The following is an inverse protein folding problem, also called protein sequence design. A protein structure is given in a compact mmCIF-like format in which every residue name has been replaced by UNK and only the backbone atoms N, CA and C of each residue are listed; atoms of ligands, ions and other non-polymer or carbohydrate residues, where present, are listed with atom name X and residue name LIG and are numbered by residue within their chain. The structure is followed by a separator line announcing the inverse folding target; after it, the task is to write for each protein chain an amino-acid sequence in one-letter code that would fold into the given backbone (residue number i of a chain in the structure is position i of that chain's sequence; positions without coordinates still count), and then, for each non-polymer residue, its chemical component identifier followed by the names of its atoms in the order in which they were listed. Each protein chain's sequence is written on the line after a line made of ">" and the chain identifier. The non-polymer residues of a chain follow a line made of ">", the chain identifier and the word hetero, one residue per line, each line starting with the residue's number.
data_IF_108287355544
#
_entry.id   IF_108287355544
#
_cell.length_a   1.000
_cell.length_b   1.000
_cell.length_c   1.000
_cell.angle_alpha   90.00
_cell.angle_beta   90.00
_cell.angle_gamma   90.00
#
_symmetry.space_group_name_H-M   'P 1'
#
loop_
_entity.id
_entity.type
_entity.pdbx_description
1 polymer ?
#
# COMPACT_ATOMS: atom_id res chain seq x y z
N UNK A 1 4.36 1.17 6.86
CA UNK A 1 4.48 2.15 8.35
C UNK A 1 4.32 1.60 9.37
N UNK A 2 5.48 1.37 9.90
CA UNK A 2 5.25 0.83 11.51
C UNK A 2 6.49 2.23 12.38
N UNK A 3 5.22 2.60 13.43
CA UNK A 3 5.94 3.75 14.14
C UNK A 3 5.86 5.07 13.58
N UNK A 4 5.40 5.37 12.09
CA UNK A 4 5.78 6.42 11.72
C UNK A 4 6.69 6.92 10.88
N UNK A 5 7.53 5.93 10.86
CA UNK A 5 8.85 5.76 9.84
C UNK A 5 8.25 4.94 8.44
N UNK A 6 9.35 5.35 7.57
CA UNK A 6 9.38 4.56 6.53
C UNK A 6 10.02 3.15 6.69
N UNK A 7 9.97 1.81 5.59
CA UNK A 7 10.46 0.62 6.23
C UNK A 7 12.03 0.52 5.58
N UNK A 8 12.84 -0.18 6.44
CA UNK A 8 14.56 -0.11 6.19
C UNK A 8 14.25 -0.28 4.79
N UNK A 9 15.59 0.50 4.81
CA UNK A 9 15.79 0.73 3.06
C UNK A 9 14.87 1.10 2.05
N UNK A 10 13.99 1.81 2.00
CA UNK A 10 12.85 2.48 1.54
C UNK A 10 13.36 3.93 0.33
N UNK A 11 13.86 3.56 -0.84
CA UNK A 11 14.44 3.91 -1.82
C UNK A 11 13.78 5.44 -2.09
N UNK A 12 12.58 5.57 -2.20
CA UNK A 12 12.43 6.58 -2.60
C UNK A 12 12.32 8.30 -1.94
N UNK A 13 12.12 9.14 -1.75
CA UNK A 13 12.00 10.16 -0.63
C UNK A 13 11.09 10.44 -0.09
N UNK A 14 9.55 10.00 -0.78
CA UNK A 14 8.26 9.92 -0.30
C UNK A 14 8.43 8.28 0.41
N UNK A 15 7.09 8.53 1.34
CA UNK A 15 6.92 8.09 2.23
C UNK A 15 6.05 7.07 1.53
N UNK A 16 5.67 5.47 1.58
CA UNK A 16 5.04 4.52 1.34
C UNK A 16 3.86 4.90 1.09
N UNK A 17 3.02 4.64 0.42
CA UNK A 17 1.66 5.05 -0.23
C UNK A 17 0.42 3.83 0.81
N UNK A 18 -0.82 4.32 1.29
CA UNK A 18 -1.52 3.49 1.90
C UNK A 18 -1.38 2.48 1.01
N UNK A 19 -1.30 1.15 1.97
CA UNK A 19 -1.53 -0.08 1.54
C UNK A 19 0.00 -0.71 0.77
N UNK A 20 0.90 -0.03 0.59
CA UNK A 20 1.79 -0.30 -0.56
C UNK A 20 3.21 -1.25 0.75
N UNK A 21 3.51 -1.95 0.49
CA UNK A 21 4.09 -2.98 0.49
C UNK A 21 5.89 -2.24 1.53
N UNK A 22 6.78 -3.21 1.88
CA UNK A 22 7.83 -2.63 1.78
C UNK A 22 8.61 -2.61 0.30
N UNK A 23 8.24 -3.25 -0.66
CA UNK A 23 8.64 -2.90 -2.32
C UNK A 23 7.99 -1.62 -2.65
N UNK A 24 8.23 -0.59 -3.22
CA UNK A 24 8.01 0.39 -3.98
C UNK A 24 6.81 -0.08 -5.09
N UNK A 25 6.02 0.13 -4.88
CA UNK A 25 5.13 -0.17 -6.33
C UNK A 25 3.84 -1.72 -6.42
N UNK A 26 4.33 -1.60 -5.40
CA UNK A 26 3.72 -3.31 -4.51
C UNK A 26 2.42 -2.81 -3.97
N UNK A 27 1.39 -3.45 -3.86
CA UNK A 27 0.51 -3.26 -2.76
C UNK A 27 0.20 -4.54 -2.64
N UNK A 28 -0.94 -4.59 -1.27
CA UNK A 28 -1.61 -5.62 -1.38
C UNK A 28 -3.03 -5.07 -0.14
N UNK A 29 -4.40 -5.85 -0.68
CA UNK A 29 -5.44 -5.38 -0.61
C UNK A 29 -6.09 -6.66 0.07
N UNK A 30 -6.90 -6.24 1.23
CA UNK A 30 -7.66 -7.61 1.53
C UNK A 30 -6.81 -9.03 2.57
N UNK A 31 -7.18 -9.51 2.78
CA UNK A 31 -7.00 -10.50 4.04
C UNK A 31 -5.61 -11.00 3.89
N UNK A 32 -4.88 -10.87 2.93
CA UNK A 32 -3.01 -11.19 2.32
C UNK A 32 -2.45 -10.20 2.93
N UNK A 33 -2.63 -8.91 3.05
CA UNK A 33 -2.12 -8.33 4.32
C UNK A 33 -1.78 -8.10 5.76
N UNK A 34 -1.30 -7.47 6.29
CA UNK A 34 -1.06 -7.82 8.46
C UNK A 34 -2.23 -6.68 8.67
N UNK A 35 -2.96 -7.14 9.31
CA UNK A 35 -3.99 -6.42 10.61
C UNK A 35 -5.20 -6.16 9.35
N UNK A 36 -5.51 -7.41 8.85
CA UNK A 36 -6.74 -7.32 7.83
C UNK A 36 -8.35 -7.24 8.82
N UNK A 37 -9.30 -6.74 8.44
CA UNK A 37 -10.74 -6.60 8.50
C UNK A 37 -11.60 -7.81 8.60
N UNK A 38 -10.90 -8.48 7.50
CA UNK A 38 -11.16 -10.10 7.26
C UNK A 38 -13.14 -9.52 6.24
N UNK A 39 -13.42 -9.02 5.74
CA UNK A 39 -14.29 -8.99 5.46
C UNK A 39 -14.42 -8.46 3.85
N UNK A 40 -15.30 -9.00 2.87
CA UNK A 40 -15.22 -9.01 1.74
C UNK A 40 -15.38 -7.40 1.12
N UNK A 41 -16.33 -6.81 1.79
CA UNK A 41 -16.35 -5.14 1.64
C UNK A 41 -15.29 -4.15 1.74
N UNK A 42 -14.43 -4.73 2.82
CA UNK A 42 -13.28 -3.80 3.40
C UNK A 42 -12.23 -4.18 2.04
N UNK A 43 -12.18 -5.69 1.39
CA UNK A 43 -11.21 -6.14 0.47
C UNK A 43 -11.52 -5.02 -0.62
N UNK A 44 -12.99 -5.29 -1.07
CA UNK A 44 -12.87 -3.86 -2.20
C UNK A 44 -12.77 -3.16 -2.14
N UNK A 45 -12.93 -2.56 -1.01
CA UNK A 45 -12.54 -0.74 -0.49
C UNK A 45 -11.15 -0.47 -0.51
N UNK A 46 -9.93 -1.91 0.42
CA UNK A 46 -8.83 -1.49 -0.10
C UNK A 46 -8.73 -2.06 -1.62
N UNK A 47 -8.70 -2.61 -2.31
CA UNK A 47 -8.62 -2.81 -3.80
C UNK A 47 -8.68 -1.63 -4.76
N UNK A 48 -9.72 -0.82 -4.58
CA UNK A 48 -10.22 0.54 -5.03
C UNK A 48 -8.87 1.33 -4.71
N UNK A 49 -8.79 1.66 -3.56
CA UNK A 49 -7.66 2.51 -3.09
C UNK A 49 -6.16 2.25 -3.58
N UNK A 50 -5.79 0.97 -3.51
CA UNK A 50 -4.59 0.26 -4.06
C UNK A 50 -4.56 0.79 -5.35
N UNK A 51 -5.50 0.53 -6.30
CA UNK A 51 -5.45 1.06 -7.59
C UNK A 51 -5.23 1.96 -7.82
N UNK A 52 -5.87 2.89 -7.10
CA UNK A 52 -5.52 4.45 -7.49
C UNK A 52 -4.34 5.22 -7.17
N UNK A 53 -3.70 4.43 -6.35
CA UNK A 53 -2.23 4.74 -6.04
C UNK A 53 -1.29 3.90 -7.01
N UNK A 54 -1.40 2.57 -7.17
CA UNK A 54 -0.76 2.35 -8.95
C UNK A 54 -0.64 3.56 -9.53
N UNK A 55 -2.05 3.71 -10.09
CA UNK A 55 -2.05 5.24 -11.00
C UNK A 55 -1.11 6.29 -10.83
N UNK A 56 -1.05 6.53 -9.43
CA UNK A 56 -0.16 7.87 -8.82
C UNK A 56 1.41 7.09 -8.77
N UNK A 57 1.67 5.61 -8.18
CA UNK A 57 3.03 5.47 -8.71
C UNK A 57 3.59 5.96 -10.10
N UNK A 58 2.97 5.01 -11.26
CA UNK A 58 3.34 4.94 -12.18
C UNK A 58 3.19 6.20 -13.35
N UNK A 59 2.66 7.62 -12.61
CA UNK A 59 2.39 8.89 -13.38
C UNK A 59 3.91 9.58 -12.43
N UNK A 60 4.49 8.64 -11.36
CA UNK A 60 5.59 9.29 -11.10
C UNK A 60 6.98 8.61 -11.40
N UNK A 61 7.32 7.55 -12.76
CA UNK A 61 8.15 7.00 -12.97
C UNK A 61 8.43 7.90 -14.12
#
# INVERSE_FOLDING_TARGET
>A
MHNGKSPQGWPLERSPFLLESNVPGIFAAGDVRFGPIKRVASGVGEGSIAIQFVHRYLSNV
#
